data_IF_339968458952
#
_entry.id   IF_339968458952
#
_cell.length_a   1.000
_cell.length_b   1.000
_cell.length_c   1.000
_cell.angle_alpha   90.00
_cell.angle_beta   90.00
_cell.angle_gamma   90.00
#
_symmetry.space_group_name_H-M   'P 1'
#
loop_
_entity.id
_entity.type
_entity.pdbx_description
1 polymer ?
#
# COMPACT_ATOMS: atom_id res chain seq x y z
N UNK A 1 24.14 -21.12 15.54
CA UNK A 1 23.53 -20.00 15.57
C UNK A 1 22.32 -19.98 16.73
N UNK A 2 22.13 -19.55 18.13
CA UNK A 2 20.82 -19.66 19.16
C UNK A 2 20.01 -18.81 17.62
N UNK A 3 18.99 -19.50 17.76
CA UNK A 3 17.54 -18.70 17.21
C UNK A 3 17.10 -17.45 18.37
N UNK A 4 17.37 -16.33 18.11
CA UNK A 4 17.37 -15.27 18.78
C UNK A 4 15.74 -15.23 19.02
N UNK A 5 15.80 -15.80 20.80
CA UNK A 5 14.70 -15.92 21.11
C UNK A 5 13.58 -14.70 21.55
N UNK A 6 12.31 -14.63 21.24
CA UNK A 6 11.57 -13.38 21.20
C UNK A 6 11.62 -12.73 22.41
N UNK A 7 12.05 -11.62 22.86
CA UNK A 7 12.28 -10.62 24.22
C UNK A 7 11.13 -9.67 24.02
N UNK A 8 9.81 -9.75 24.88
CA UNK A 8 9.03 -8.69 24.84
C UNK A 8 9.10 -7.76 26.44
N UNK A 9 9.60 -6.98 26.53
CA UNK A 9 9.01 -5.70 27.61
C UNK A 9 8.24 -4.87 27.24
N UNK A 10 6.96 -4.86 28.22
CA UNK A 10 6.11 -3.74 28.53
C UNK A 10 5.94 -2.89 29.55
N UNK A 11 5.17 -2.05 29.57
CA UNK A 11 4.59 -1.32 30.67
C UNK A 11 3.07 -1.78 30.79
N UNK A 12 2.51 -2.07 31.71
CA UNK A 12 1.09 -2.86 31.30
C UNK A 12 0.30 -2.21 33.28
N UNK A 13 -0.47 -1.69 32.94
CA UNK A 13 -1.39 -1.19 34.56
C UNK A 13 -2.57 -2.31 34.98
N UNK A 14 -2.55 -3.16 35.47
CA UNK A 14 -3.71 -4.29 36.15
C UNK A 14 -4.70 -3.36 36.70
N UNK A 15 -5.81 -4.03 36.69
CA UNK A 15 -6.67 -3.56 37.07
C UNK A 15 -6.88 -2.34 38.85
N UNK A 16 -5.79 -2.56 39.13
CA UNK A 16 -5.66 -1.74 40.55
C UNK A 16 -4.89 0.35 40.22
N UNK A 17 -4.84 0.58 38.90
CA UNK A 17 -4.37 1.47 38.14
C UNK A 17 -2.52 1.10 39.02
N UNK A 18 -2.12 0.18 39.06
CA UNK A 18 -0.68 -0.02 39.40
C UNK A 18 0.09 -0.58 38.58
N UNK A 19 1.20 0.43 37.81
CA UNK A 19 2.03 0.15 36.85
C UNK A 19 3.37 -1.00 37.20
N UNK A 20 2.82 -1.93 36.21
CA UNK A 20 4.44 -2.81 36.10
C UNK A 20 4.85 -3.12 35.20
N UNK A 21 6.33 -3.47 35.01
CA UNK A 21 7.08 -3.53 33.98
C UNK A 21 7.15 -5.49 33.45
N UNK A 22 6.43 -5.24 32.58
CA UNK A 22 6.21 -7.17 32.37
C UNK A 22 7.36 -7.35 31.25
N UNK A 23 7.64 -8.39 31.77
CA UNK A 23 8.84 -8.88 30.51
C UNK A 23 9.11 -9.98 30.40
N UNK A 24 9.17 -10.76 29.34
CA UNK A 24 8.40 -12.15 28.76
C UNK A 24 9.58 -12.41 27.86
N UNK A 25 10.18 -13.28 28.20
CA UNK A 25 11.33 -13.91 27.06
C UNK A 25 10.80 -15.35 26.91
N UNK A 26 10.91 -15.75 25.56
CA UNK A 26 11.13 -17.26 25.06
C UNK A 26 12.49 -17.52 24.64
N UNK A 27 13.02 -18.32 25.67
CA UNK A 27 14.42 -19.17 25.15
C UNK A 27 14.44 -20.55 24.25
N UNK A 28 15.06 -20.20 23.33
CA UNK A 28 14.37 -22.20 22.30
C UNK A 28 16.10 -22.59 23.05
N UNK A 29 16.10 -23.68 22.95
CA UNK A 29 17.09 -24.47 23.33
C UNK A 29 17.26 -25.68 22.07
N UNK A 30 19.01 -25.66 22.03
CA UNK A 30 18.78 -27.20 20.64
C UNK A 30 17.86 -28.01 20.58
N UNK A 31 17.10 -28.38 20.24
CA UNK A 31 16.16 -29.65 19.79
C UNK A 31 14.90 -29.38 20.57
N UNK A 32 14.27 -28.97 20.13
CA UNK A 32 12.78 -28.67 20.60
C UNK A 32 12.28 -27.92 21.81
N UNK A 33 13.32 -28.13 23.29
CA UNK A 33 12.42 -27.45 24.25
C UNK A 33 12.33 -26.19 24.03
N UNK A 34 11.15 -25.70 24.10
CA UNK A 34 11.66 -24.01 24.52
C UNK A 34 10.74 -23.81 25.84
N UNK A 35 11.58 -22.62 26.28
CA UNK A 35 10.98 -22.48 27.77
C UNK A 35 10.65 -21.02 27.94
N UNK A 36 9.32 -20.62 28.63
CA UNK A 36 8.93 -19.27 28.87
C UNK A 36 9.63 -18.81 30.07
N UNK A 37 10.32 -17.66 29.92
CA UNK A 37 10.46 -17.13 31.12
C UNK A 37 9.89 -15.74 31.22
N UNK A 38 9.06 -15.14 32.19
CA UNK A 38 7.97 -14.28 32.93
C UNK A 38 8.38 -13.30 33.68
N UNK A 39 8.76 -12.31 33.73
CA UNK A 39 8.74 -11.20 34.65
C UNK A 39 8.32 -10.63 35.21
N UNK A 40 8.22 -9.94 36.00
CA UNK A 40 6.93 -9.00 36.39
C UNK A 40 7.34 -8.23 37.70
N UNK A 41 8.17 -6.87 37.25
CA UNK A 41 8.53 -5.38 38.74
C UNK A 41 7.37 -4.51 38.32
N UNK A 42 7.24 -4.72 39.97
CA UNK A 42 6.50 -3.42 40.27
C UNK A 42 7.33 -1.90 40.08
N UNK A 43 6.90 -0.69 39.61
CA UNK A 43 7.54 0.51 38.71
C UNK A 43 7.95 0.60 40.18
N UNK A 44 7.50 1.20 41.22
CA UNK A 44 7.54 1.82 42.35
C UNK A 44 8.22 1.25 43.23
N UNK A 45 7.91 0.17 43.63
CA UNK A 45 8.76 -0.69 45.09
C UNK A 45 10.03 -1.37 44.83
N UNK A 46 10.43 -1.77 42.98
CA UNK A 46 11.50 -2.10 42.61
C UNK A 46 10.98 -3.84 42.88
N UNK A 47 10.01 -4.39 43.42
CA UNK A 47 9.71 -5.52 43.99
C UNK A 47 9.87 -6.84 42.58
N UNK A 48 10.44 -7.98 42.27
CA UNK A 48 10.58 -8.75 41.33
C UNK A 48 9.59 -9.61 41.57
N UNK A 49 9.07 -10.29 40.46
CA UNK A 49 8.41 -11.77 41.14
C UNK A 49 9.01 -12.66 39.02
N UNK A 50 9.21 -13.75 39.40
CA UNK A 50 9.44 -14.51 38.02
C UNK A 50 9.20 -15.92 38.03
N UNK A 51 8.92 -16.81 36.72
CA UNK A 51 8.94 -17.70 36.73
C UNK A 51 9.58 -18.40 35.32
N UNK A 52 9.90 -19.39 35.22
CA UNK A 52 10.21 -20.21 34.14
C UNK A 52 9.15 -21.57 33.55
N UNK A 53 8.61 -21.56 32.69
CA UNK A 53 7.57 -22.68 32.32
C UNK A 53 8.34 -23.51 31.11
N UNK A 54 8.32 -24.66 30.86
CA UNK A 54 8.40 -25.41 29.82
C UNK A 54 7.61 -25.23 29.27
N UNK A 55 7.54 -25.66 27.56
CA UNK A 55 6.40 -26.16 27.03
C UNK A 55 5.26 -27.55 27.74
N UNK A 56 5.65 -28.37 27.91
CA UNK A 56 5.21 -29.21 28.55
C UNK A 56 4.55 -28.99 29.79
N UNK A 57 4.17 -27.87 30.79
CA UNK A 57 3.71 -27.21 31.70
C UNK A 57 2.73 -26.50 31.10
N UNK A 58 3.07 -25.42 30.17
CA UNK A 58 2.38 -24.75 29.64
C UNK A 58 0.92 -25.25 28.71
N UNK A 59 1.17 -26.44 28.15
CA UNK A 59 0.38 -27.72 27.27
C UNK A 59 -0.81 -28.31 28.39
N UNK A 60 -0.02 -28.75 29.67
CA UNK A 60 -1.09 -29.19 30.78
C UNK A 60 -1.95 -28.07 31.41
N UNK A 61 -1.59 -27.12 31.36
CA UNK A 61 -2.05 -25.95 31.85
C UNK A 61 -3.52 -25.41 30.93
N UNK A 62 -3.14 -25.48 29.58
CA UNK A 62 -4.00 -25.07 28.90
C UNK A 62 -5.33 -26.01 28.71
N UNK A 63 -4.69 -27.88 28.95
CA UNK A 63 -5.99 -28.79 29.03
C UNK A 63 -6.25 -29.14 30.20
N UNK A 64 -5.81 -28.81 31.23
CA UNK A 64 -6.78 -28.49 32.85
C UNK A 64 -7.74 -27.60 32.21
N UNK A 65 -7.48 -26.69 31.88
CA UNK A 65 -8.36 -25.10 30.99
C UNK A 65 -9.66 -25.66 30.58
N UNK A 66 -9.51 -26.76 29.78
CA UNK A 66 -10.33 -27.12 28.92
C UNK A 66 -10.13 -26.86 27.11
N UNK A 67 -9.03 -25.47 27.32
CA UNK A 67 -9.14 -25.34 26.14
C UNK A 67 -7.16 -25.43 26.10
N UNK A 68 -6.97 -26.76 25.19
CA UNK A 68 -5.65 -26.66 24.87
C UNK A 68 -5.44 -25.78 23.67
N UNK A 69 -3.88 -25.41 23.85
CA UNK A 69 -3.00 -24.90 23.04
C UNK A 69 -1.74 -25.69 22.90
N UNK A 70 -1.66 -25.83 21.66
CA UNK A 70 -0.42 -26.88 21.54
C UNK A 70 0.83 -26.32 20.78
N UNK A 71 1.04 -24.94 21.22
CA UNK A 71 2.57 -24.50 21.64
C UNK A 71 2.36 -23.27 22.15
N UNK A 72 3.18 -22.78 22.64
CA UNK A 72 3.93 -20.80 22.68
C UNK A 72 4.31 -20.87 21.58
N UNK A 73 3.34 -20.70 20.62
CA UNK A 73 3.39 -20.25 19.18
C UNK A 73 2.80 -18.91 19.20
N UNK A 74 3.89 -18.02 19.68
CA UNK A 74 4.53 -16.45 18.61
C UNK A 74 3.13 -15.96 18.90
N UNK A 75 1.89 -15.85 18.97
CA UNK A 75 0.46 -15.01 18.93
C UNK A 75 0.47 -14.53 20.19
N UNK A 76 0.53 -15.37 21.39
CA UNK A 76 0.37 -15.26 22.65
C UNK A 76 1.43 -14.02 22.88
N UNK A 77 2.69 -14.19 22.44
CA UNK A 77 3.77 -12.96 22.33
C UNK A 77 4.10 -12.18 21.76
N UNK A 78 3.52 -12.21 20.54
CA UNK A 78 3.56 -11.42 19.79
C UNK A 78 2.35 -10.36 19.45
N UNK A 79 1.13 -10.94 19.94
CA UNK A 79 0.58 -9.93 19.92
C UNK A 79 1.18 -9.12 21.43
N UNK A 80 1.43 -7.75 20.48
CA UNK A 80 1.79 -7.28 21.89
C UNK A 80 0.31 -7.09 22.79
N UNK A 81 0.52 -6.97 24.10
CA UNK A 81 -0.30 -7.42 25.20
C UNK A 81 -1.69 -6.65 25.16
N UNK A 82 -1.19 -5.04 24.44
CA UNK A 82 -2.20 -3.74 24.44
C UNK A 82 -2.86 -4.06 23.26
N UNK A 83 -3.01 -4.91 21.75
CA UNK A 83 -3.18 -5.00 20.41
C UNK A 83 -4.38 -5.82 20.16
N UNK A 84 -4.59 -7.00 21.20
CA UNK A 84 -5.10 -8.21 21.20
C UNK A 84 -6.54 -7.89 21.82
N UNK A 85 -7.63 -7.89 21.42
CA UNK A 85 -9.14 -7.68 22.00
C UNK A 85 -9.44 -9.28 22.46
N UNK A 86 -8.51 -10.05 22.17
CA UNK A 86 -8.96 -11.27 22.63
C UNK A 86 -7.89 -11.60 23.84
N UNK A 87 -7.30 -11.05 24.78
CA UNK A 87 -6.22 -11.35 25.85
C UNK A 87 -6.51 -10.34 26.22
N UNK A 88 -6.38 -10.59 28.04
CA UNK A 88 -6.72 -9.93 28.71
C UNK A 88 -5.49 -10.29 30.11
N UNK A 89 -5.04 -8.96 30.60
CA UNK A 89 -3.98 -9.74 31.67
C UNK A 89 -4.40 -9.32 33.18
N UNK A 90 -4.67 -10.41 34.11
CA UNK A 90 -4.73 -9.06 35.70
C UNK A 90 -3.47 -10.16 36.31
N UNK A 91 -3.14 -8.99 37.68
CA UNK A 91 -2.27 -10.23 38.54
C UNK A 91 -3.20 -9.93 39.77
N UNK A 92 -2.88 -11.13 40.39
CA UNK A 92 -3.73 -11.52 41.31
C UNK A 92 -2.48 -11.51 42.44
N UNK A 93 -2.89 -11.10 43.55
CA UNK A 93 -1.99 -11.74 45.13
C UNK A 93 -3.10 -12.98 45.29
N UNK A 94 -2.41 -13.56 46.60
CA UNK A 94 -2.70 -14.74 47.52
C UNK A 94 -4.55 -14.68 48.10
N UNK A 95 -3.95 -13.34 48.38
CA UNK A 95 -5.70 -12.85 48.94
C UNK A 95 -6.42 -12.85 48.16
N UNK A 96 -6.34 -12.14 47.05
CA UNK A 96 -7.16 -12.55 46.31
C UNK A 96 -7.97 -13.26 45.14
N UNK A 97 -7.39 -14.25 45.51
CA UNK A 97 -7.72 -15.75 45.25
C UNK A 97 -8.36 -16.01 46.04
N UNK A 98 -8.53 -16.13 47.27
CA UNK A 98 -9.35 -16.19 48.17
C UNK A 98 -10.41 -15.78 48.37
N UNK A 99 -10.58 -14.70 48.33
CA UNK A 99 -11.94 -13.23 47.79
C UNK A 99 -12.39 -13.95 46.66
N UNK A 100 -12.18 -14.24 45.48
CA UNK A 100 -12.34 -14.58 44.36
C UNK A 100 -13.01 -16.33 44.33
N UNK A 101 -12.20 -17.67 46.05
CA UNK A 101 -12.76 -18.48 46.08
C UNK A 101 -13.98 -18.42 46.96
N UNK A 102 -14.15 -17.68 47.61
CA UNK A 102 -14.95 -17.36 48.72
C UNK A 102 -16.36 -16.37 48.09
N UNK A 103 -16.24 -15.50 47.41
CA UNK A 103 -17.05 -15.33 46.88
C UNK A 103 -18.33 -16.65 45.56
N UNK A 104 -17.20 -17.61 45.28
CA UNK A 104 -18.20 -18.42 44.12
C UNK A 104 -18.28 -19.60 44.96
N UNK A 105 -18.06 -19.70 46.39
CA UNK A 105 -18.64 -20.74 47.59
C UNK A 105 -19.18 -20.45 48.86
N UNK A 106 -20.05 -20.18 48.64
CA UNK A 106 -20.36 -19.77 50.13
C UNK A 106 -20.40 -20.69 51.08
N UNK A 107 -20.03 -20.35 52.53
CA UNK A 107 -19.43 -21.21 53.53
C UNK A 107 -18.52 -21.95 53.53
N UNK A 108 -17.23 -22.25 53.58
CA UNK A 108 -16.96 -22.49 55.20
C UNK A 108 -15.38 -22.39 55.06
N UNK A 109 -14.77 -22.33 56.23
CA UNK A 109 -13.24 -22.50 56.93
C UNK A 109 -12.12 -23.14 56.06
N UNK A 110 -10.80 -22.26 56.24
CA UNK A 110 -9.89 -23.68 57.22
C UNK A 110 -8.63 -22.06 56.68
N UNK A 111 -8.36 -21.90 57.86
CA UNK A 111 -6.73 -21.58 58.05
C UNK A 111 -5.52 -21.48 57.68
N UNK A 112 -5.05 -20.19 57.90
CA UNK A 112 -3.50 -19.85 58.30
C UNK A 112 -2.68 -20.98 57.95
N UNK A 113 -2.29 -20.77 56.56
CA UNK A 113 -0.92 -21.14 55.82
C UNK A 113 -0.22 -20.34 55.35
N UNK A 114 0.85 -19.92 56.33
CA UNK A 114 2.56 -19.43 56.01
C UNK A 114 2.80 -18.12 55.23
N UNK A 115 3.13 -17.46 56.29
CA UNK A 115 4.06 -16.18 56.20
C UNK A 115 4.71 -16.43 54.42
N UNK A 116 5.10 -17.02 53.96
CA UNK A 116 6.06 -17.13 53.24
C UNK A 116 5.36 -17.38 51.16
N UNK A 117 4.13 -17.37 51.67
CA UNK A 117 2.41 -17.71 50.20
C UNK A 117 2.41 -16.12 49.53
N UNK A 118 2.59 -15.45 50.93
CA UNK A 118 1.90 -13.97 50.78
C UNK A 118 2.49 -13.10 49.93
N UNK A 119 3.63 -13.36 49.50
CA UNK A 119 4.36 -12.73 48.19
C UNK A 119 3.80 -13.04 47.29
N UNK A 120 3.44 -14.80 47.00
CA UNK A 120 3.69 -15.10 45.65
C UNK A 120 2.42 -13.98 44.51
N UNK A 121 2.41 -13.88 43.70
CA UNK A 121 1.61 -13.27 42.60
C UNK A 121 1.14 -14.77 41.51
N UNK A 122 -0.07 -13.99 41.21
CA UNK A 122 -0.70 -14.92 39.79
C UNK A 122 -1.10 -14.11 39.09
N UNK A 123 -0.26 -14.29 37.73
CA UNK A 123 -0.63 -13.45 36.31
C UNK A 123 -1.73 -14.50 35.79
N UNK A 124 -2.70 -13.95 35.78
CA UNK A 124 -4.01 -14.41 35.21
C UNK A 124 -3.51 -14.13 33.60
N UNK A 125 -3.71 -14.77 32.48
CA UNK A 125 -4.21 -14.61 31.42
C UNK A 125 -5.89 -15.12 31.21
N UNK A 126 -6.12 -14.11 30.49
CA UNK A 126 -7.25 -14.43 30.13
C UNK A 126 -7.88 -14.39 28.77
N UNK A 127 -8.14 -15.47 27.81
CA UNK A 127 -8.37 -15.63 27.13
C UNK A 127 -10.31 -15.50 26.78
N UNK A 128 -10.41 -14.55 25.75
CA UNK A 128 -11.69 -13.84 25.58
C UNK A 128 -12.07 -14.65 23.70
N UNK A 129 -12.62 -15.22 23.70
CA UNK A 129 -13.27 -15.87 22.42
C UNK A 129 -14.95 -15.54 22.27
N UNK A 130 -15.52 -15.48 21.31
CA UNK A 130 -17.25 -15.57 21.27
C UNK A 130 -18.34 -16.19 21.85
N UNK A 131 -17.49 -17.26 22.46
CA UNK A 131 -19.01 -18.28 23.22
C UNK A 131 -18.05 -18.66 24.58
N UNK A 132 -16.33 -18.03 25.13
CA UNK A 132 -15.73 -19.10 25.74
C UNK A 132 -14.64 -17.35 26.45
N UNK A 133 -14.79 -17.87 27.70
CA UNK A 133 -13.59 -16.87 28.48
C UNK A 133 -12.70 -17.57 30.02
N UNK A 134 -11.79 -18.00 29.12
CA UNK A 134 -10.69 -18.77 30.00
C UNK A 134 -9.78 -18.36 31.01
N UNK A 135 -9.40 -19.07 31.54
CA UNK A 135 -8.75 -18.27 32.43
C UNK A 135 -7.33 -19.17 32.89
N UNK A 136 -6.12 -18.56 32.51
CA UNK A 136 -4.76 -19.62 32.89
C UNK A 136 -3.98 -19.17 34.04
N UNK A 137 -4.19 -19.59 34.90
CA UNK A 137 -3.10 -19.29 36.15
C UNK A 137 -1.64 -19.66 35.57
N UNK A 138 -0.91 -17.85 36.09
CA UNK A 138 0.49 -18.20 35.94
C UNK A 138 1.47 -18.18 37.54
N UNK A 139 1.47 -19.05 38.51
CA UNK A 139 2.45 -18.57 39.66
C UNK A 139 3.54 -18.05 39.53
N UNK A 140 3.64 -16.83 40.10
CA UNK A 140 5.06 -16.05 40.04
C UNK A 140 5.97 -16.15 41.31
N UNK A 141 6.80 -16.43 41.46
CA UNK A 141 8.08 -16.31 42.42
C UNK A 141 8.59 -14.90 42.99
N UNK A 142 8.39 -14.89 44.33
CA UNK A 142 8.64 -13.65 44.58
C UNK A 142 10.24 -13.65 44.58
N UNK A 143 10.94 -12.54 44.00
CA UNK A 143 12.22 -12.62 44.14
C UNK A 143 12.97 -11.15 44.74
N UNK A 144 12.07 -10.70 45.61
CA UNK A 144 12.15 -9.10 46.67
C UNK A 144 12.81 -7.98 45.90
N UNK A 145 13.61 -7.15 46.02
CA UNK A 145 14.27 -6.16 45.93
C UNK A 145 15.55 -6.31 45.27
N UNK A 146 15.67 -5.69 43.81
CA UNK A 146 17.13 -6.31 43.51
C UNK A 146 18.05 -5.79 43.64
N UNK A 147 19.19 -6.48 43.64
CA UNK A 147 20.72 -6.01 44.26
C UNK A 147 21.26 -4.67 44.04
N UNK A 148 21.05 -3.53 44.95
CA UNK A 148 21.93 -2.31 43.88
C UNK A 148 22.83 -2.51 43.28
N UNK A 149 23.96 -3.98 43.95
CA UNK A 149 25.24 -3.67 43.30
C UNK A 149 25.38 -4.20 42.39
N UNK A 150 24.58 -5.19 42.04
CA UNK A 150 24.30 -6.10 40.71
C UNK A 150 23.33 -5.06 39.57
N UNK A 151 23.02 -4.71 40.09
CA UNK A 151 22.31 -3.53 39.38
C UNK A 151 22.96 -2.13 38.62
N UNK A 152 23.67 -1.83 39.39
CA UNK A 152 24.73 -0.68 39.37
C UNK A 152 26.03 -1.58 38.22
N UNK A 153 26.29 -2.27 38.58
CA UNK A 153 27.18 -3.14 37.39
C UNK A 153 26.58 -3.49 36.29
N UNK A 154 25.26 -3.53 36.06
CA UNK A 154 24.29 -4.23 34.85
C UNK A 154 24.61 -2.82 33.95
N UNK A 155 24.20 -1.47 34.89
CA UNK A 155 23.88 0.10 34.15
C UNK A 155 25.36 0.66 33.59
N UNK A 156 26.70 0.42 34.81
CA UNK A 156 27.59 0.62 34.13
C UNK A 156 27.89 -0.16 32.61
N UNK A 157 27.75 -1.85 32.84
CA UNK A 157 28.20 -2.75 31.46
C UNK A 157 26.93 -2.04 30.37
N UNK A 158 25.86 -1.96 30.68
CA UNK A 158 25.12 -1.43 29.27
C UNK A 158 25.52 0.02 28.89
N UNK A 159 26.26 0.71 29.91
CA UNK A 159 26.89 2.12 29.46
C UNK A 159 27.62 2.05 28.14
N UNK A 160 28.54 1.19 29.21
CA UNK A 160 30.05 0.99 28.39
C UNK A 160 29.26 0.62 26.89
N UNK A 161 27.98 -0.56 26.85
CA UNK A 161 28.05 -1.14 25.72
C UNK A 161 27.11 -0.34 24.53
N UNK A 162 26.64 0.78 25.20
CA UNK A 162 26.06 2.29 24.44
C UNK A 162 27.10 3.01 24.03
N UNK A 163 27.97 3.15 24.67
CA UNK A 163 29.56 4.29 24.08
C UNK A 163 30.03 3.38 23.18
N UNK A 164 30.19 1.66 23.43
CA UNK A 164 31.17 0.85 22.24
C UNK A 164 30.24 1.20 20.97
N UNK A 165 29.02 0.74 21.19
CA UNK A 165 28.07 0.91 19.61
C UNK A 165 27.83 2.38 19.10
N UNK A 166 27.85 3.34 19.75
CA UNK A 166 27.65 4.64 19.32
C UNK A 166 29.51 5.34 18.90
N UNK A 167 30.21 4.51 19.52
CA UNK A 167 31.91 4.75 19.08
C UNK A 167 32.15 3.98 17.67
N UNK A 168 31.54 2.78 17.53
CA UNK A 168 31.42 2.20 16.24
C UNK A 168 31.25 3.06 15.31
N UNK A 169 30.54 3.97 15.21
CA UNK A 169 30.89 4.74 14.05
C UNK A 169 29.81 4.71 12.93
N UNK A 170 29.55 2.99 12.66
CA UNK A 170 28.31 2.90 11.88
C UNK A 170 27.46 3.82 11.68
N UNK A 171 27.11 3.78 13.14
CA UNK A 171 25.51 4.79 12.70
C UNK A 171 25.37 5.84 12.59
N UNK A 172 26.67 6.72 12.38
CA UNK A 172 26.92 8.06 12.86
C UNK A 172 27.01 7.82 11.03
N UNK A 173 27.60 7.15 10.48
CA UNK A 173 28.20 7.15 8.99
C UNK A 173 26.62 6.01 8.31
N UNK A 174 25.72 5.83 9.16
CA UNK A 174 24.44 5.84 8.48
C UNK A 174 23.66 6.77 8.43
N UNK A 175 23.59 7.34 9.44
CA UNK A 175 22.81 8.84 9.91
C UNK A 175 23.20 9.70 9.06
N UNK A 176 24.45 9.98 8.76
CA UNK A 176 25.22 11.27 7.55
C UNK A 176 24.55 10.37 6.26
N UNK A 177 24.36 9.03 6.08
CA UNK A 177 24.20 8.33 4.85
C UNK A 177 22.78 8.95 4.41
N UNK A 178 22.35 8.51 5.28
CA UNK A 178 20.57 8.83 5.38
C UNK A 178 20.04 10.62 5.08
N UNK A 179 21.00 11.08 5.99
CA UNK A 179 20.80 12.53 5.81
C UNK A 179 20.95 13.35 4.42
N UNK A 180 22.39 12.57 4.28
CA UNK A 180 22.57 12.90 2.55
C UNK A 180 21.71 12.66 1.35
N UNK A 181 21.18 11.18 1.50
CA UNK A 181 20.05 10.86 0.47
C UNK A 181 19.20 11.63 1.09
N UNK A 182 18.67 11.65 2.02
CA UNK A 182 17.34 12.68 2.13
C UNK A 182 17.27 13.98 1.25
N UNK A 183 18.22 14.55 1.55
CA UNK A 183 18.67 15.79 0.94
C UNK A 183 18.87 15.53 -0.49
N UNK A 184 19.59 14.39 -1.32
CA UNK A 184 19.24 14.53 -2.34
C UNK A 184 17.74 14.23 -3.00
N UNK A 185 17.11 13.17 -2.31
CA UNK A 185 16.01 12.94 -2.47
C UNK A 185 15.06 14.47 -2.71
N UNK A 186 15.11 15.17 -1.93
CA UNK A 186 14.23 16.51 -2.09
C UNK A 186 14.65 17.30 -3.14
N UNK A 187 15.84 17.29 -3.31
CA UNK A 187 16.28 17.77 -4.67
C UNK A 187 15.83 17.57 -6.01
N UNK A 188 15.95 15.90 -6.05
CA UNK A 188 15.53 15.21 -6.84
C UNK A 188 13.56 15.53 -7.30
N UNK A 189 13.45 15.42 -5.95
CA UNK A 189 11.39 15.95 -6.10
C UNK A 189 11.39 16.93 -6.86
N UNK A 190 12.30 18.12 -6.36
CA UNK A 190 11.80 19.59 -6.62
C UNK A 190 12.30 19.60 -7.97
N UNK A 191 13.18 18.96 -8.53
CA UNK A 191 13.47 18.75 -10.03
C UNK A 191 12.65 18.24 -10.71
N UNK A 192 12.05 17.08 -10.73
CA UNK A 192 11.32 16.18 -10.92
C UNK A 192 9.68 17.04 -11.19
N UNK A 193 9.59 18.10 -10.20
CA UNK A 193 8.07 18.90 -9.71
C UNK A 193 8.40 20.24 -11.00
N UNK A 194 9.60 20.53 -11.16
CA UNK A 194 10.04 21.65 -11.96
C UNK A 194 9.88 21.32 -13.52
N UNK A 195 10.75 19.56 -13.78
CA UNK A 195 10.25 19.17 -15.25
C UNK A 195 9.21 18.89 -15.57
N UNK A 196 8.04 18.31 -14.70
CA UNK A 196 6.94 18.05 -14.19
C UNK A 196 5.73 18.94 -14.94
N UNK A 197 6.44 20.03 -14.25
CA UNK A 197 5.60 21.44 -14.94
C UNK A 197 5.72 22.00 -16.14
N UNK A 198 6.78 21.56 -16.89
CA UNK A 198 7.25 21.57 -18.40
C UNK A 198 8.09 22.50 -18.32
N UNK A 199 8.54 23.02 -17.81
CA UNK A 199 9.63 24.13 -17.58
C UNK A 199 9.15 25.35 -17.85
N UNK A 200 9.56 26.83 -17.92
CA UNK A 200 9.03 27.74 -18.13
C UNK A 200 9.15 27.90 -19.75
N UNK A 201 9.87 27.23 -20.91
CA UNK A 201 10.34 27.45 -21.86
C UNK A 201 8.71 26.39 -22.58
N UNK A 202 8.41 25.59 -22.25
CA UNK A 202 7.37 24.33 -22.87
C UNK A 202 6.01 25.37 -22.64
N UNK A 203 6.17 25.98 -21.30
CA UNK A 203 4.52 26.25 -20.99
C UNK A 203 4.56 27.84 -21.91
N UNK A 204 5.67 28.28 -22.26
CA UNK A 204 5.26 29.48 -22.88
C UNK A 204 5.04 29.06 -24.94
N UNK A 205 5.84 27.83 -24.93
CA UNK A 205 5.14 27.78 -26.41
C UNK A 205 3.72 27.32 -26.15
N UNK A 206 3.63 26.13 -25.15
CA UNK A 206 2.14 26.11 -25.37
C UNK A 206 0.95 27.64 -25.56
N UNK A 207 1.32 28.07 -24.69
CA UNK A 207 0.95 29.51 -25.00
C UNK A 207 0.99 30.12 -25.98
N UNK A 208 1.97 29.97 -26.90
CA UNK A 208 2.17 30.37 -27.91
C UNK A 208 1.61 29.96 -29.36
N UNK A 209 1.63 28.03 -29.17
CA UNK A 209 0.76 27.21 -30.16
C UNK A 209 -0.74 27.46 -29.64
N UNK A 210 -1.77 27.67 -28.37
CA UNK A 210 -2.68 27.79 -28.19
C UNK A 210 -3.23 29.22 -29.38
N UNK A 211 -2.19 30.25 -28.42
CA UNK A 211 -2.27 32.06 -29.52
C UNK A 211 -2.89 31.91 -31.16
N UNK A 212 -1.99 30.79 -31.38
CA UNK A 212 -1.67 30.63 -32.62
C UNK A 212 -2.78 29.76 -33.00
N UNK A 213 -3.23 29.03 -32.49
CA UNK A 213 -4.98 27.79 -32.87
C UNK A 213 -5.77 28.87 -32.62
N UNK A 214 -5.94 29.83 -31.94
CA UNK A 214 -7.24 30.79 -31.80
C UNK A 214 -6.70 31.48 -32.98
N UNK A 215 -6.05 31.86 -33.40
CA UNK A 215 -6.11 33.11 -34.60
C UNK A 215 -6.38 32.14 -35.40
N UNK A 216 -5.81 31.41 -36.38
CA UNK A 216 -6.13 30.63 -37.48
C UNK A 216 -7.56 29.79 -37.59
N UNK A 217 -8.08 29.58 -36.28
CA UNK A 217 -9.76 29.19 -35.59
C UNK A 217 -10.66 30.48 -35.96
N UNK A 218 -10.24 31.77 -35.67
CA UNK A 218 -10.96 32.75 -36.12
C UNK A 218 -10.78 33.00 -37.62
N UNK A 219 -9.23 33.10 -38.22
CA UNK A 219 -9.39 33.12 -39.55
C UNK A 219 -10.08 32.08 -40.54
N UNK A 220 -10.14 30.61 -39.88
CA UNK A 220 -11.07 29.78 -40.92
C UNK A 220 -12.52 30.00 -40.49
N UNK A 221 -13.02 30.23 -39.70
CA UNK A 221 -14.24 30.84 -39.15
C UNK A 221 -15.16 32.51 -40.13
N UNK A 222 -13.96 33.15 -40.20
CA UNK A 222 -14.71 34.36 -41.28
C UNK A 222 -14.17 34.21 -42.56
N UNK A 223 -13.39 33.50 -43.34
CA UNK A 223 -13.00 32.94 -44.65
C UNK A 223 -14.52 31.49 -44.56
N UNK A 224 -14.71 30.63 -44.10
CA UNK A 224 -16.21 30.06 -43.44
C UNK A 224 -17.17 30.92 -44.29
N UNK A 225 -17.36 31.58 -43.10
CA UNK A 225 -18.50 32.42 -43.59
C UNK A 225 -18.66 33.62 -44.95
N UNK A 226 -17.62 33.87 -45.23
CA UNK A 226 -17.55 34.61 -46.99
C UNK A 226 -17.64 33.98 -48.03
N UNK A 227 -17.07 32.48 -47.84
CA UNK A 227 -17.32 31.28 -48.48
C UNK A 227 -19.00 31.18 -48.41
N UNK A 228 -19.56 30.78 -47.39
CA UNK A 228 -21.02 31.24 -47.21
C UNK A 228 -22.14 32.11 -48.06
N UNK A 229 -21.28 32.95 -47.97
CA UNK A 229 -21.81 34.23 -48.35
C UNK A 229 -21.71 34.32 -49.66
N UNK A 230 -20.63 34.36 -50.19
CA UNK A 230 -20.83 34.11 -52.12
C UNK A 230 -21.38 33.13 -52.81
N UNK A 231 -21.46 32.06 -51.91
CA UNK A 231 -22.06 30.69 -52.39
C UNK A 231 -23.95 31.40 -52.34
N UNK A 232 -24.18 32.15 -51.60
CA UNK A 232 -25.87 32.75 -51.54
C UNK A 232 -25.90 33.41 -52.85
N UNK A 233 -25.10 34.10 -52.54
CA UNK A 233 -25.17 35.30 -54.13
C UNK A 233 -24.95 34.68 -54.93
N UNK A 234 -23.77 33.95 -55.72
CA UNK A 234 -23.99 33.02 -56.61
C UNK A 234 -24.99 32.21 -57.15
N UNK A 235 -25.96 31.49 -56.00
CA UNK A 235 -26.69 31.13 -56.21
C UNK A 235 -28.00 31.65 -56.51
N UNK A 236 -28.20 32.88 -55.89
CA UNK A 236 -28.91 34.27 -56.21
C UNK A 236 -28.68 34.49 -57.66
N UNK A 237 -28.06 35.02 -58.54
CA UNK A 237 -27.25 35.03 -59.46
C UNK A 237 -27.54 34.25 -60.66
N UNK A 238 -27.38 33.13 -60.17
CA UNK A 238 -27.46 31.51 -60.84
C UNK A 238 -29.12 31.67 -61.30
N UNK A 239 -30.23 32.33 -60.71
CA UNK A 239 -31.36 31.93 -59.85
C UNK A 239 -32.04 33.14 -61.01
N UNK A 240 -30.75 34.27 -61.24
CA UNK A 240 -31.55 35.40 -61.80
C UNK A 240 -31.18 35.24 -62.98
N UNK A 241 -30.00 34.50 -63.74
CA UNK A 241 -29.39 34.27 -65.10
C UNK A 241 -30.84 32.81 -65.66
N UNK A 242 -31.35 32.16 -64.76
CA UNK A 242 -31.75 31.28 -65.20
C UNK A 242 -33.69 31.90 -65.84
N UNK A 243 -33.66 32.39 -64.73
CA UNK A 243 -35.31 33.35 -65.28
C UNK A 243 -34.89 34.65 -66.07
N UNK A 244 -33.62 34.88 -66.60
CA UNK A 244 -33.85 35.71 -67.50
C UNK A 244 -33.41 34.93 -68.88
N UNK A 245 -33.08 33.59 -68.98
CA UNK A 245 -32.75 32.68 -69.81
C UNK A 245 -33.79 31.75 -70.45
N UNK A 246 -34.75 31.64 -69.27
CA UNK A 246 -36.36 31.05 -69.67
C UNK A 246 -37.44 32.18 -70.16
N UNK A 247 -37.12 33.50 -70.04
CA UNK A 247 -37.84 34.52 -70.16
C UNK A 247 -37.22 34.83 -71.79
N UNK A 248 -35.87 34.47 -72.10
CA UNK A 248 -35.58 35.06 -73.66
C UNK A 248 -35.92 33.44 -74.71
N UNK A 249 -35.91 32.33 -74.21
CA UNK A 249 -36.14 31.30 -74.75
C UNK A 249 -37.84 31.22 -75.15
N UNK A 250 -38.59 31.64 -74.05
CA UNK A 250 -40.25 31.80 -73.91
C UNK A 250 -40.45 32.82 -75.35
N UNK A 251 -39.62 33.45 -76.02
CA UNK A 251 -39.60 34.27 -77.10
C UNK A 251 -38.43 34.91 -78.43
N UNK A 252 -38.43 33.65 -78.43
CA UNK A 252 -37.38 33.41 -80.07
C UNK A 252 -37.25 31.84 -80.35
N UNK A 253 -38.68 31.45 -81.16
CA UNK A 253 -38.70 30.47 -82.10
C UNK A 253 -38.03 30.89 -83.00
N UNK A 254 -36.98 30.24 -83.72
CA UNK A 254 -36.82 29.85 -85.10
C UNK A 254 -35.25 29.80 -85.61
N UNK A 255 -35.66 28.82 -86.45
CA UNK A 255 -34.36 28.63 -87.45
C UNK A 255 -33.00 27.94 -87.10
N UNK A 256 -32.98 26.53 -87.89
CA UNK A 256 -32.01 25.66 -87.95
C UNK A 256 -31.72 25.90 -89.26
N UNK A 257 -30.45 25.84 -89.74
CA UNK A 257 -29.76 24.54 -89.67
C UNK A 257 -27.95 24.39 -89.90
N UNK A 258 -27.26 22.93 -90.13
CA UNK A 258 -26.47 22.14 -90.02
C UNK A 258 -25.29 23.30 -91.42
N UNK A 259 -24.22 22.99 -90.07
CA UNK A 259 -23.06 22.48 -91.20
C UNK A 259 -22.03 21.38 -90.34
N UNK A 260 -21.61 20.42 -91.10
CA UNK A 260 -20.83 19.17 -90.66
C UNK A 260 -19.36 19.04 -91.07
N UNK A 261 -18.49 17.93 -90.39
CA UNK A 261 -17.34 17.87 -90.18
C UNK A 261 -16.50 18.77 -90.11
N UNK A 262 -15.42 18.03 -88.97
CA UNK A 262 -14.47 17.09 -88.69
C UNK A 262 -13.84 17.56 -87.31
N UNK A 263 -13.45 15.75 -87.12
CA UNK A 263 -12.79 15.48 -85.62
C UNK A 263 -11.04 15.14 -86.95
N UNK A 264 -9.62 15.37 -86.00
CA UNK A 264 -9.29 15.03 -84.93
C UNK A 264 -8.15 15.77 -84.09
N UNK A 265 -7.19 15.16 -83.33
CA UNK A 265 -6.80 14.68 -82.50
C UNK A 265 -6.33 15.27 -81.44
N UNK A 266 -5.96 14.28 -79.58
CA UNK A 266 -4.74 15.08 -79.75
C UNK A 266 -3.76 14.00 -78.78
N UNK A 267 -2.44 14.20 -79.72
CA UNK A 267 -1.13 13.43 -78.90
C UNK A 267 -0.80 14.84 -78.18
N UNK A 268 -0.33 14.15 -77.14
CA UNK A 268 0.87 13.48 -76.46
C UNK A 268 2.31 13.83 -76.56
N UNK A 269 2.46 14.35 -75.45
CA UNK A 269 3.79 14.21 -75.19
C UNK A 269 4.40 15.92 -74.50
N UNK A 270 4.74 16.06 -73.63
CA UNK A 270 5.87 15.29 -72.43
C UNK A 270 6.78 16.42 -71.63
N UNK A 271 6.46 16.35 -70.46
CA UNK A 271 7.28 15.48 -69.30
C UNK A 271 7.32 15.98 -68.13
N UNK A 272 7.50 14.68 -67.11
CA UNK A 272 7.47 14.67 -65.92
C UNK A 272 7.11 15.64 -64.64
N UNK A 273 7.30 14.94 -63.30
CA UNK A 273 6.72 14.15 -62.55
C UNK A 273 7.14 14.19 -61.13
N UNK A 274 5.94 13.67 -60.03
CA UNK A 274 6.10 13.08 -58.46
C UNK A 274 4.95 12.98 -57.92
N UNK A 275 5.06 11.45 -57.84
CA UNK A 275 4.46 10.34 -57.00
C UNK A 275 3.36 11.24 -55.89
N UNK A 276 2.61 10.00 -55.79
CA UNK A 276 2.09 8.67 -55.15
C UNK A 276 1.69 9.33 -53.53
N UNK A 277 0.25 8.81 -53.12
CA UNK A 277 0.15 7.37 -52.99
C UNK A 277 -1.28 7.17 -52.20
N UNK A 278 -2.52 6.42 -53.03
CA UNK A 278 -3.04 5.36 -52.17
C UNK A 278 -4.23 5.89 -51.45
N UNK A 279 -5.96 5.94 -51.34
CA UNK A 279 -6.54 4.43 -51.09
C UNK A 279 -7.66 4.47 -51.61
N UNK A 280 -8.46 3.47 -51.99
CA UNK A 280 -9.43 3.40 -52.14
C UNK A 280 -11.10 2.81 -51.83
N UNK A 281 -12.33 3.15 -52.78
CA UNK A 281 -13.56 2.61 -52.65
C UNK A 281 -13.88 1.17 -52.01
N UNK A 282 -14.73 0.62 -51.56
CA UNK A 282 -16.01 0.80 -51.57
C UNK A 282 -16.95 0.19 -50.88
N UNK A 283 -18.28 0.53 -50.48
CA UNK A 283 -18.93 1.17 -50.02
C UNK A 283 -20.40 0.75 -49.60
N UNK A 284 -21.40 1.55 -49.18
CA UNK A 284 -22.58 2.04 -49.11
C UNK A 284 -23.53 2.18 -47.66
N UNK A 285 -24.57 3.36 -47.90
CA UNK A 285 -25.79 3.34 -47.16
C UNK A 285 -26.00 3.76 -45.48
N UNK A 286 -26.36 5.16 -46.14
CA UNK A 286 -27.39 5.85 -45.19
C UNK A 286 -26.34 6.35 -43.38
N UNK A 287 -26.90 7.70 -42.77
CA UNK A 287 -28.02 8.49 -43.51
C UNK A 287 -27.82 9.00 -41.92
N UNK A 288 -28.00 10.47 -41.94
CA UNK A 288 -29.09 11.78 -41.16
C UNK A 288 -28.45 11.69 -39.50
N UNK A 289 -27.80 12.42 -39.23
CA UNK A 289 -28.18 14.16 -38.55
C UNK A 289 -28.68 13.96 -37.11
N UNK A 290 -28.47 14.78 -35.98
CA UNK A 290 -28.14 16.11 -35.80
C UNK A 290 -27.61 16.59 -34.13
N UNK A 291 -26.81 17.34 -34.40
CA UNK A 291 -27.21 18.37 -33.06
C UNK A 291 -27.88 17.61 -31.78
N UNK A 292 -26.88 18.37 -30.35
CA UNK A 292 -26.69 19.77 -30.67
C UNK A 292 -25.78 20.00 -28.82
N UNK A 293 -25.07 21.17 -28.31
CA UNK A 293 -25.04 21.71 -27.14
C UNK A 293 -24.70 21.55 -26.30
N UNK A 294 -23.23 21.86 -25.55
CA UNK A 294 -23.21 22.35 -24.19
C UNK A 294 -24.11 22.48 -22.59
N UNK A 295 -23.11 21.77 -22.24
CA UNK A 295 -23.02 22.53 -20.86
C UNK A 295 -23.95 23.35 -19.49
N UNK A 296 -23.88 23.41 -18.41
CA UNK A 296 -23.06 22.44 -17.09
C UNK A 296 -24.03 22.77 -15.85
N UNK A 297 -23.43 21.94 -14.45
CA UNK A 297 -23.86 22.59 -13.24
C UNK A 297 -24.96 22.13 -11.86
N UNK A 298 -24.25 21.66 -10.96
CA UNK A 298 -24.43 21.90 -9.61
C UNK A 298 -26.13 21.19 -8.80
N UNK A 299 -25.81 20.61 -8.09
CA UNK A 299 -26.82 20.62 -6.70
C UNK A 299 -27.73 19.37 -6.46
N UNK A 300 -27.24 19.18 -5.42
CA UNK A 300 -28.35 18.45 -4.56
C UNK A 300 -29.59 17.38 -4.79
N UNK A 301 -29.49 16.42 -4.45
CA UNK A 301 -30.43 15.83 -3.38
C UNK A 301 -30.49 14.18 -3.06
N UNK A 302 -30.14 13.65 -1.77
CA UNK A 302 -30.20 12.39 -1.35
C UNK A 302 -31.59 11.78 -2.14
N UNK A 303 -31.82 10.78 -2.17
CA UNK A 303 -32.68 9.41 -1.68
C UNK A 303 -32.13 8.60 -1.97
N UNK A 304 -32.36 7.10 -0.51
CA UNK A 304 -32.22 6.06 -0.22
C UNK A 304 -33.18 5.21 -1.21
N UNK A 305 -32.43 3.75 -1.11
CA UNK A 305 -32.91 2.39 -1.40
C UNK A 305 -31.93 1.48 -1.59
N UNK A 306 -31.22 0.55 -1.20
CA UNK A 306 -31.98 -0.34 -1.07
C UNK A 306 -32.59 -1.57 -1.89
N UNK A 307 -31.34 -2.76 -2.68
CA UNK A 307 -32.00 -3.91 -2.96
C UNK A 307 -30.22 -4.51 -3.35
N UNK A 308 -30.02 -5.89 -3.07
CA UNK A 308 -30.50 -7.06 -2.58
C UNK A 308 -30.22 -7.67 -4.07
N UNK A 309 -29.52 -8.77 -4.46
CA UNK A 309 -29.53 -9.79 -5.06
C UNK A 309 -29.50 -9.42 -6.46
N UNK A 310 -28.13 -10.45 -6.82
CA UNK A 310 -28.27 -11.59 -7.05
C UNK A 310 -26.75 -11.68 -8.84
N UNK A 311 -26.29 -12.85 -8.18
CA UNK A 311 -25.48 -13.99 -8.91
C UNK A 311 -24.31 -13.54 -9.88
N UNK A 312 -23.10 -13.68 -9.72
CA UNK A 312 -22.85 -14.82 -10.33
C UNK A 312 -21.16 -14.96 -9.77
N UNK A 313 -21.11 -16.70 -8.86
CA UNK A 313 -19.51 -17.04 -8.21
C UNK A 313 -18.71 -17.58 -10.29
N UNK A 314 -17.83 -16.46 -10.18
CA UNK A 314 -17.04 -17.23 -11.12
C UNK A 314 -15.60 -17.49 -10.35
N UNK A 315 -15.45 -19.06 -10.35
CA UNK A 315 -14.30 -19.88 -9.47
C UNK A 315 -13.24 -19.02 -10.51
N UNK A 316 -12.41 -18.49 -9.47
CA UNK A 316 -11.14 -17.71 -10.14
C UNK A 316 -9.83 -19.03 -9.08
N UNK A 317 -8.87 -19.74 -9.63
CA UNK A 317 -8.65 -20.56 -9.20
C UNK A 317 -6.56 -19.51 -9.16
N UNK A 318 -6.42 -19.09 -7.39
CA UNK A 318 -5.81 -18.34 -7.09
C UNK A 318 -4.34 -19.35 -7.29
N UNK A 319 -3.45 -19.53 -8.27
CA UNK A 319 -2.21 -20.34 -8.30
C UNK A 319 -1.57 -19.32 -7.11
N UNK A 320 -0.97 -19.71 -6.29
CA UNK A 320 -0.49 -19.67 -5.24
C UNK A 320 1.12 -19.61 -5.65
N UNK A 321 1.19 -17.96 -6.22
CA UNK A 321 3.11 -17.15 -6.89
C UNK A 321 3.99 -17.99 -5.76
N UNK A 322 4.75 -18.79 -5.25
CA UNK A 322 5.53 -18.90 -4.48
C UNK A 322 6.72 -17.90 -5.04
N UNK A 323 7.20 -17.40 -4.27
CA UNK A 323 7.97 -16.33 -4.06
C UNK A 323 9.01 -16.68 -3.50
N UNK A 324 10.48 -17.39 -4.56
CA UNK A 324 11.33 -17.74 -4.55
C UNK A 324 12.36 -16.44 -3.73
N UNK A 325 12.58 -17.21 -2.46
CA UNK A 325 13.41 -16.17 -1.35
C UNK A 325 14.57 -16.79 -2.16
N UNK A 326 14.84 -15.50 -2.63
CA UNK A 326 16.69 -15.72 -3.26
C UNK A 326 17.53 -16.06 -2.34
N UNK A 327 18.28 -16.93 -2.36
CA UNK A 327 19.15 -17.41 -1.58
C UNK A 327 20.71 -16.57 -2.02
N UNK A 328 20.75 -15.53 -0.87
CA UNK A 328 21.44 -14.90 -1.00
C UNK A 328 23.12 -15.59 -0.93
N UNK A 329 23.53 -16.70 -0.59
CA UNK A 329 24.16 -17.67 -0.24
C UNK A 329 24.99 -17.79 -1.54
N UNK A 330 24.03 -18.03 -2.78
CA UNK A 330 24.41 -18.72 -3.85
C UNK A 330 24.27 -17.30 -4.77
N UNK A 331 24.50 -16.39 -4.49
CA UNK A 331 24.68 -15.27 -5.27
C UNK A 331 25.71 -14.64 -4.90
N UNK A 332 26.39 -14.67 -4.02
CA UNK A 332 27.87 -14.39 -3.37
C UNK A 332 28.70 -15.34 -4.18
N UNK A 333 28.04 -16.65 -3.82
CA UNK A 333 29.20 -17.47 -4.47
C UNK A 333 30.00 -17.08 -6.32
N UNK A 334 28.22 -17.29 -6.73
CA UNK A 334 28.40 -16.41 -8.20
C UNK A 334 29.24 -15.12 -8.42
N UNK A 335 28.70 -14.45 -7.72
CA UNK A 335 29.66 -12.80 -8.38
C UNK A 335 31.27 -13.61 -8.05
N UNK A 336 31.79 -14.28 -6.70
CA UNK A 336 32.77 -14.29 -6.66
C UNK A 336 33.58 -15.29 -7.90
N UNK A 337 32.95 -16.37 -7.97
CA UNK A 337 32.77 -17.10 -9.37
C UNK A 337 33.41 -16.38 -10.32
N UNK A 338 32.63 -15.53 -10.81
CA UNK A 338 32.70 -14.15 -12.43
C UNK A 338 33.58 -13.63 -11.71
N UNK A 339 33.88 -12.56 -10.88
CA UNK A 339 34.90 -12.31 -10.64
C UNK A 339 36.23 -12.77 -10.77
N UNK A 340 36.46 -14.09 -10.26
CA UNK A 340 37.54 -15.18 -10.71
C UNK A 340 37.98 -15.53 -11.77
N UNK A 341 36.69 -15.68 -12.58
CA UNK A 341 36.68 -15.91 -14.24
C UNK A 341 36.98 -14.51 -14.84
N UNK A 342 36.69 -12.95 -14.84
CA UNK A 342 36.99 -11.96 -15.18
C UNK A 342 38.73 -11.86 -15.05
N UNK A 343 38.93 -12.13 -14.10
CA UNK A 343 40.50 -11.63 -13.23
C UNK A 343 41.40 -12.95 -14.31
N UNK A 344 41.02 -13.97 -14.17
CA UNK A 344 41.81 -15.18 -15.46
C UNK A 344 41.57 -14.74 -16.36
N UNK A 345 41.00 -14.62 -17.08
CA UNK A 345 40.46 -14.36 -18.75
C UNK A 345 41.20 -13.16 -19.33
N UNK A 346 41.80 -12.00 -18.48
CA UNK A 346 42.51 -11.08 -18.93
C UNK A 346 43.95 -11.34 -18.63
N UNK A 347 44.36 -12.62 -18.37
CA UNK A 347 45.80 -12.80 -18.39
C UNK A 347 46.01 -13.91 -19.40
N UNK A 348 45.20 -14.36 -20.34
CA UNK A 348 45.61 -14.62 -21.76
C UNK A 348 45.70 -13.77 -22.99
N UNK A 349 46.49 -12.88 -23.37
CA UNK A 349 47.51 -12.68 -23.77
C UNK A 349 48.68 -12.49 -23.65
#
# INVERSE_FOLDING_TARGET
MNESGSNLVTTYAFKGGKEYVVKMKVLAFKRCQRCLELTITDKFTAEDWRSSYDTAYIENLTHKTGNYKQTIKSNLIKSNLQTSESITLDLLTFEDLELLRSRKIDSSSVSAISNKANNRRYLILTYTVEFDRIHYPLPLEYCGLPDPTILQATIRRLQAEIERLNATGMNKDLQKRIEKLSITNQRLLEENHKLSSGGKGIRRLASAISALENSVAKERASFRAQIQKLRAENAVLSLKVRQLTESTTRRSGDGSPAFKRRTPPPSSHSRRSINRRSRSRSPSIYGHFKTSSLSPGSSVESFQTKNSSNRNIIKSRYVCSKESKIDYGNLESRIYTLQKMLKEGINLS
#
